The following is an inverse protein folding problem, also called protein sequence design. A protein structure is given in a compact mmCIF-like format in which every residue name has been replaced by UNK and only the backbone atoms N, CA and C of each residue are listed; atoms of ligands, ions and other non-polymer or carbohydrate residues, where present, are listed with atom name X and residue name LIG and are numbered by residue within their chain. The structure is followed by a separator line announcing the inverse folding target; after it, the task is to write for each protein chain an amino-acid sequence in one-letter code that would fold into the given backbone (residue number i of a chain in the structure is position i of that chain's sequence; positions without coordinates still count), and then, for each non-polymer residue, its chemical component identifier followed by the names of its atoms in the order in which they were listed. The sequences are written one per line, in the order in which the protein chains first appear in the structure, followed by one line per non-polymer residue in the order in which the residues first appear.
data_IF_770282525860
#
_entry.id   IF_770282525860
#
_cell.length_a   1.000
_cell.length_b   1.000
_cell.length_c   1.000
_cell.angle_alpha   90.00
_cell.angle_beta   90.00
_cell.angle_gamma   90.00
#
_symmetry.space_group_name_H-M   'P 1'
#
loop_
_entity.id
_entity.type
_entity.pdbx_description
1 polymer ?
#
# COMPACT_ATOMS: atom_id res chain seq x y z
N UNK A 1 18.13 8.05 27.61
CA UNK A 1 17.72 8.87 26.62
C UNK A 1 16.24 9.33 27.24
N UNK A 2 15.94 10.71 27.02
CA UNK A 2 14.93 10.91 27.71
C UNK A 2 13.84 11.33 26.24
N UNK A 3 13.07 10.56 26.21
CA UNK A 3 11.70 10.70 24.99
C UNK A 3 10.34 11.42 25.59
N UNK A 4 9.75 11.61 25.24
CA UNK A 4 8.45 12.04 25.21
C UNK A 4 7.62 11.33 24.74
N UNK A 5 6.65 10.65 25.29
CA UNK A 5 5.24 9.76 24.42
C UNK A 5 4.63 10.25 24.35
N UNK A 6 4.51 9.68 22.77
CA UNK A 6 3.22 10.67 21.82
C UNK A 6 2.23 10.63 22.41
N UNK A 7 1.77 9.33 23.14
CA UNK A 7 0.10 9.16 23.53
C UNK A 7 -0.44 10.12 25.14
N UNK A 8 0.63 10.25 25.34
CA UNK A 8 0.32 10.58 27.29
C UNK A 8 0.80 11.91 27.27
N UNK A 9 2.23 12.30 26.37
CA UNK A 9 2.75 13.34 26.53
C UNK A 9 3.82 13.48 27.56
N UNK A 10 4.04 12.70 28.66
CA UNK A 10 4.64 12.36 29.47
C UNK A 10 6.15 12.23 28.90
N UNK A 11 7.69 12.73 29.62
CA UNK A 11 8.67 12.33 29.85
C UNK A 11 9.53 11.09 30.53
N UNK A 12 9.84 10.15 30.05
CA UNK A 12 10.55 9.09 30.87
C UNK A 12 12.16 9.03 30.00
N UNK A 13 12.91 8.15 30.76
CA UNK A 13 14.00 7.56 30.44
C UNK A 13 13.92 5.86 29.85
N UNK A 14 14.43 6.02 28.59
CA UNK A 14 14.80 4.94 28.01
C UNK A 14 16.51 4.58 28.10
N UNK A 15 16.76 2.77 28.02
CA UNK A 15 18.00 2.78 27.82
C UNK A 15 18.43 2.68 26.31
N UNK A 16 19.16 1.78 26.09
CA UNK A 16 19.79 1.24 24.73
C UNK A 16 18.42 0.26 23.67
N UNK A 17 17.32 0.12 24.56
CA UNK A 17 16.30 -1.02 23.39
C UNK A 17 15.85 0.03 22.79
N UNK A 18 15.36 -0.69 21.64
CA UNK A 18 14.78 -0.47 20.38
C UNK A 18 13.25 -0.51 20.55
N UNK A 19 12.63 -0.95 21.56
CA UNK A 19 11.04 -1.57 22.06
C UNK A 19 11.05 -1.25 23.40
N UNK A 20 9.91 -0.90 23.97
CA UNK A 20 9.41 -0.93 25.10
C UNK A 20 8.05 -0.07 25.17
N UNK A 21 7.53 -0.17 26.39
CA UNK A 21 6.29 0.37 27.32
C UNK A 21 6.58 1.72 27.61
N UNK A 22 5.41 2.66 27.54
CA UNK A 22 5.64 3.56 28.03
C UNK A 22 4.89 3.46 29.71
N UNK A 23 6.16 3.72 30.62
CA UNK A 23 5.62 3.72 32.16
C UNK A 23 4.16 4.03 32.62
N UNK A 24 3.54 5.33 31.96
CA UNK A 24 2.47 5.65 32.44
C UNK A 24 1.14 5.27 31.56
N UNK A 25 1.36 5.03 30.61
CA UNK A 25 0.24 4.35 29.66
C UNK A 25 -0.21 3.50 29.32
N UNK A 26 1.32 2.66 29.54
CA UNK A 26 1.69 1.17 28.90
C UNK A 26 0.98 1.02 27.03
N UNK A 27 1.67 1.85 26.39
CA UNK A 27 1.95 1.83 25.02
C UNK A 27 2.50 1.48 24.68
N UNK A 28 2.86 0.24 23.95
CA UNK A 28 4.06 -0.24 23.02
C UNK A 28 4.59 0.81 22.24
N UNK A 29 5.93 1.09 22.35
CA UNK A 29 6.70 2.07 21.71
C UNK A 29 7.87 1.18 20.66
N UNK A 30 8.36 2.52 19.85
CA UNK A 30 9.24 1.69 19.38
C UNK A 30 10.85 3.28 19.00
N UNK A 31 11.71 3.07 19.60
CA UNK A 31 12.72 3.93 20.05
C UNK A 31 13.78 4.01 18.73
N UNK A 32 13.98 5.44 18.38
CA UNK A 32 15.12 5.42 17.57
C UNK A 32 16.61 4.65 17.72
N UNK A 33 17.09 4.64 17.47
CA UNK A 33 18.50 3.58 17.59
C UNK A 33 19.50 4.42 17.19
N UNK A 34 20.48 4.59 18.33
CA UNK A 34 21.79 5.74 18.28
C UNK A 34 22.13 6.22 16.53
N UNK A 35 22.48 5.26 15.99
CA UNK A 35 22.75 5.07 14.49
C UNK A 35 22.05 5.19 13.35
N UNK A 36 20.24 5.14 13.68
CA UNK A 36 19.41 4.98 12.71
C UNK A 36 19.51 6.54 12.03
N UNK A 37 19.92 5.87 10.58
CA UNK A 37 19.80 7.41 9.36
C UNK A 37 17.91 7.24 9.18
N UNK A 38 17.66 8.41 9.24
CA UNK A 38 15.95 8.27 9.05
C UNK A 38 16.53 9.69 7.94
N UNK A 39 16.21 9.07 6.55
CA UNK A 39 15.88 9.67 5.68
C UNK A 39 14.31 10.23 5.05
N UNK A 40 14.36 11.32 5.25
CA UNK A 40 12.66 11.71 4.85
C UNK A 40 12.68 12.25 3.67
N UNK A 41 12.09 10.64 2.87
CA UNK A 41 11.64 10.67 1.61
C UNK A 41 10.24 11.38 1.31
N UNK A 42 10.54 11.96 0.23
CA UNK A 42 9.32 12.71 -0.35
C UNK A 42 9.05 11.96 -1.15
N UNK A 43 7.58 11.30 -0.96
CA UNK A 43 6.58 10.47 -1.43
C UNK A 43 6.25 11.22 -2.82
N UNK A 44 5.82 12.65 -2.41
CA UNK A 44 5.25 13.17 -3.38
C UNK A 44 5.90 13.50 -5.26
N UNK A 45 7.45 13.72 -4.25
CA UNK A 45 8.25 13.61 -5.67
C UNK A 45 8.63 12.62 -6.36
N UNK A 46 8.39 11.35 -5.74
CA UNK A 46 8.31 9.96 -5.79
C UNK A 46 7.30 9.73 -6.91
N UNK A 47 6.18 9.92 -6.87
CA UNK A 47 4.79 10.29 -7.14
C UNK A 47 4.64 10.82 -8.46
N UNK A 48 5.25 12.03 -8.47
CA UNK A 48 5.17 12.84 -9.89
C UNK A 48 6.16 12.27 -10.63
N UNK A 49 7.36 11.75 -10.20
CA UNK A 49 8.15 10.71 -11.26
C UNK A 49 7.34 9.49 -12.17
N UNK A 50 6.57 8.86 -11.32
CA UNK A 50 5.63 7.84 -11.53
C UNK A 50 4.86 7.76 -12.37
N UNK A 51 4.10 9.22 -12.40
CA UNK A 51 2.93 9.96 -12.94
C UNK A 51 4.01 10.13 -14.45
N UNK A 52 4.84 10.87 -14.49
CA UNK A 52 5.61 11.37 -15.92
C UNK A 52 6.02 9.78 -16.78
N UNK A 53 6.27 8.74 -15.89
CA UNK A 53 7.01 7.37 -16.90
C UNK A 53 5.02 6.82 -17.43
N UNK A 54 4.13 7.18 -16.37
CA UNK A 54 2.79 6.31 -16.94
C UNK A 54 1.97 7.21 -17.98
N UNK A 55 2.12 8.80 -17.98
CA UNK A 55 1.64 9.38 -18.52
C UNK A 55 1.35 8.96 -20.35
N UNK A 56 2.22 8.26 -20.57
CA UNK A 56 2.15 7.84 -21.99
C UNK A 56 0.60 7.07 -22.21
N UNK A 57 -0.33 7.88 -22.80
CA UNK A 57 -1.66 7.70 -22.98
C UNK A 57 -1.39 6.89 -24.34
N UNK A 58 -1.21 5.60 -24.19
CA UNK A 58 -1.40 4.75 -25.53
C UNK A 58 -2.79 4.94 -26.14
N UNK A 59 -2.28 5.75 -27.44
CA UNK A 59 -3.31 5.97 -27.95
C UNK A 59 -3.32 4.47 -29.58
N UNK A 60 -4.72 4.14 -28.41
CA UNK A 60 -5.16 2.24 -28.74
C UNK A 60 -5.72 2.87 -30.48
N UNK A 61 -5.21 2.15 -30.78
CA UNK A 61 -6.01 2.60 -32.53
C UNK A 61 -7.92 1.94 -32.60
N UNK A 62 -8.55 3.08 -32.82
CA UNK A 62 -9.97 2.53 -33.39
C UNK A 62 -10.45 1.47 -33.31
N UNK A 63 -9.52 0.50 -34.74
CA UNK A 63 -9.36 -1.06 -34.76
C UNK A 63 -9.32 -1.59 -33.84
N UNK A 64 -8.20 -1.31 -33.15
CA UNK A 64 -7.84 -2.24 -32.16
C UNK A 64 -8.67 -2.59 -30.80
N UNK A 65 -9.30 -1.37 -30.49
CA UNK A 65 -10.35 -0.71 -29.44
C UNK A 65 -11.65 -2.07 -29.55
N UNK A 66 -12.01 -2.35 -30.85
CA UNK A 66 -13.11 -2.89 -31.44
C UNK A 66 -12.89 -3.94 -31.15
N UNK A 67 -11.62 -4.84 -31.75
CA UNK A 67 -11.07 -5.80 -31.23
C UNK A 67 -11.27 -6.15 -29.72
N UNK A 68 -10.42 -5.34 -28.92
CA UNK A 68 -10.40 -5.96 -27.70
C UNK A 68 -11.88 -6.02 -27.03
N UNK A 69 -12.89 -4.53 -27.28
CA UNK A 69 -14.63 -4.99 -26.70
C UNK A 69 -14.64 -6.06 -27.56
N UNK A 70 -14.85 -6.74 -28.68
CA UNK A 70 -15.04 -7.91 -28.84
C UNK A 70 -14.48 -9.41 -28.04
N UNK A 71 -13.36 -9.47 -27.82
CA UNK A 71 -12.23 -10.53 -26.61
C UNK A 71 -12.95 -9.92 -25.59
N UNK A 72 -13.24 -8.97 -25.15
CA UNK A 72 -13.98 -8.70 -23.60
C UNK A 72 -15.43 -9.27 -23.72
N UNK A 73 -16.36 -9.06 -24.49
CA UNK A 73 -17.57 -9.64 -24.53
C UNK A 73 -17.62 -11.14 -24.81
N UNK A 74 -16.59 -11.92 -25.43
CA UNK A 74 -16.66 -12.94 -25.14
C UNK A 74 -16.24 -13.86 -24.18
N UNK A 75 -14.92 -12.89 -23.70
CA UNK A 75 -14.29 -13.66 -21.94
C UNK A 75 -15.75 -13.59 -20.92
N UNK A 76 -16.55 -12.84 -21.15
CA UNK A 76 -17.36 -12.68 -20.01
C UNK A 76 -18.63 -13.57 -20.44
N UNK A 77 -18.68 -13.48 -21.62
CA UNK A 77 -19.67 -15.25 -21.91
C UNK A 77 -19.29 -16.30 -21.60
N UNK A 78 -17.70 -16.66 -21.23
CA UNK A 78 -17.13 -17.65 -20.76
C UNK A 78 -16.92 -17.79 -19.32
N UNK A 79 -16.86 -16.92 -19.04
CA UNK A 79 -16.78 -16.70 -17.36
C UNK A 79 -17.85 -16.96 -16.54
N UNK A 80 -19.12 -16.55 -17.28
CA UNK A 80 -20.67 -16.40 -16.94
C UNK A 80 -21.08 -18.03 -16.77
N UNK A 81 -20.35 -18.73 -18.38
CA UNK A 81 -20.85 -20.01 -18.67
C UNK A 81 -19.90 -21.10 -17.25
N UNK A 82 -18.82 -20.73 -16.26
CA UNK A 82 -17.68 -21.20 -15.95
C UNK A 82 -18.67 -21.01 -14.52
N UNK A 83 -19.42 -19.86 -13.76
CA UNK A 83 -19.83 -19.81 -12.87
C UNK A 83 -20.98 -20.18 -12.69
N UNK A 84 -21.62 -20.62 -13.60
CA UNK A 84 -23.07 -21.16 -13.66
C UNK A 84 -22.92 -22.95 -13.28
N UNK A 85 -21.57 -23.75 -14.15
CA UNK A 85 -21.47 -25.00 -13.82
C UNK A 85 -20.53 -24.96 -12.40
N UNK A 86 -20.02 -24.00 -11.75
CA UNK A 86 -19.40 -23.92 -10.65
C UNK A 86 -20.68 -24.21 -9.66
N UNK A 87 -21.70 -23.40 -10.05
CA UNK A 87 -22.70 -23.45 -9.31
C UNK A 87 -23.19 -24.82 -8.99
N UNK A 88 -23.48 -25.37 -10.33
CA UNK A 88 -24.64 -26.65 -10.74
C UNK A 88 -23.90 -27.94 -9.42
N UNK A 89 -22.52 -27.50 -9.49
CA UNK A 89 -21.26 -28.33 -8.70
C UNK A 89 -21.96 -28.19 -7.17
N UNK A 90 -21.52 -27.03 -6.43
CA UNK A 90 -21.03 -26.94 -5.69
C UNK A 90 -22.78 -26.70 -5.14
N UNK A 91 -23.80 -25.95 -5.24
CA UNK A 91 -25.34 -26.46 -5.02
C UNK A 91 -25.83 -27.35 -5.23
#
# INVERSE_FOLDING_TARGET
MLVICPNCKKEFIIGDELFGECPNCHIKLMFRGENELIEKVDIKEIEKKVDEITSEVIEINPVDKLLIDEIGREAEKKISYVEKKVDEIIG
#
